data_IF_492629581319
#
_entry.id   IF_492629581319
#
_cell.length_a   1.000
_cell.length_b   1.000
_cell.length_c   1.000
_cell.angle_alpha   90.00
_cell.angle_beta   90.00
_cell.angle_gamma   90.00
#
_symmetry.space_group_name_H-M   'P 1'
#
loop_
_entity.id
_entity.type
_entity.pdbx_description
1 polymer ?
#
# COMPACT_ATOMS: atom_id res chain seq x y z
N UNK A 1 -3.42 -1.51 29.60
CA UNK A 1 -3.21 -1.47 28.35
C UNK A 1 -1.77 -1.86 28.31
N UNK A 2 -1.39 -3.26 27.94
CA UNK A 2 -0.01 -3.71 27.99
C UNK A 2 0.99 -3.07 27.19
N UNK A 3 2.30 -2.84 27.77
CA UNK A 3 3.22 -2.57 27.54
C UNK A 3 2.89 -1.07 27.18
N UNK A 4 2.67 -0.10 28.14
CA UNK A 4 2.38 1.18 28.76
C UNK A 4 3.44 2.01 27.77
N UNK A 5 4.67 1.48 29.12
CA UNK A 5 5.96 2.39 28.45
C UNK A 5 6.94 2.30 27.64
N UNK A 6 6.30 1.42 26.06
CA UNK A 6 6.39 0.90 24.84
C UNK A 6 6.53 2.27 24.45
N UNK A 7 4.85 2.11 24.18
CA UNK A 7 4.07 2.94 23.95
C UNK A 7 3.91 4.92 24.09
N UNK A 8 4.17 4.73 25.11
CA UNK A 8 4.38 6.23 26.10
C UNK A 8 5.68 7.01 25.31
N UNK A 9 6.91 5.90 25.13
CA UNK A 9 7.90 6.37 24.17
C UNK A 9 8.20 6.55 22.66
N UNK A 10 6.79 6.15 22.05
CA UNK A 10 7.12 6.20 20.96
C UNK A 10 5.66 7.21 19.86
N UNK A 11 4.65 7.05 21.09
CA UNK A 11 3.75 8.26 20.70
C UNK A 11 3.91 9.47 21.13
N UNK A 12 4.46 10.36 20.27
CA UNK A 12 4.59 11.77 20.49
C UNK A 12 3.21 12.22 19.46
N UNK A 13 2.05 11.76 20.43
CA UNK A 13 0.94 12.23 20.13
C UNK A 13 0.34 13.07 20.36
N UNK A 14 1.43 14.78 19.56
CA UNK A 14 -0.02 15.66 19.96
C UNK A 14 -1.01 15.92 19.20
N UNK A 15 -1.73 15.43 18.76
CA UNK A 15 -3.07 15.60 17.80
C UNK A 15 -3.85 14.13 17.72
N UNK A 16 -4.97 13.80 18.13
CA UNK A 16 -6.29 13.25 17.63
C UNK A 16 -6.67 12.89 16.15
N UNK A 17 -5.86 12.64 14.84
CA UNK A 17 -6.92 12.74 13.65
C UNK A 17 -7.77 11.73 13.66
N UNK A 18 -9.03 12.31 13.16
CA UNK A 18 -9.89 11.63 12.66
C UNK A 18 -9.63 10.65 11.55
N UNK A 19 -9.42 9.30 11.97
CA UNK A 19 -8.79 8.17 10.67
C UNK A 19 -9.95 8.09 9.88
N UNK A 20 -9.08 9.15 8.60
CA UNK A 20 -9.99 8.96 7.53
C UNK A 20 -10.38 7.38 7.16
N UNK A 21 -11.51 6.68 6.86
CA UNK A 21 -11.56 5.17 6.03
C UNK A 21 -10.52 4.95 5.11
N UNK A 22 -9.70 3.74 5.57
CA UNK A 22 -8.90 3.11 4.22
C UNK A 22 -9.52 2.47 3.50
N UNK A 23 -9.28 2.64 1.95
CA UNK A 23 -9.81 1.52 1.37
C UNK A 23 -9.08 0.74 0.78
N UNK A 24 -9.08 -0.29 0.75
CA UNK A 24 -8.21 -1.42 -0.05
C UNK A 24 -8.71 -1.50 -1.72
N UNK A 25 -7.84 -1.07 -2.98
CA UNK A 25 -8.14 -1.09 -3.78
C UNK A 25 -7.57 -3.18 -4.36
N UNK A 26 -8.25 -3.52 -5.09
CA UNK A 26 -7.87 -4.37 -5.99
C UNK A 26 -7.71 -4.02 -7.38
N UNK A 27 -6.70 -4.40 -8.05
CA UNK A 27 -6.26 -4.55 -9.64
C UNK A 27 -6.44 -5.66 -9.99
N UNK A 28 -6.92 -5.82 -11.05
CA UNK A 28 -6.74 -6.78 -11.99
C UNK A 28 -5.96 -6.55 -13.47
N UNK A 29 -5.56 -7.86 -13.93
CA UNK A 29 -5.22 -7.95 -15.54
C UNK A 29 -4.02 -7.21 -15.65
N UNK A 30 -3.04 -6.79 -14.39
CA UNK A 30 -1.70 -6.18 -14.40
C UNK A 30 -0.80 -7.72 -15.13
N UNK A 31 -0.22 -6.74 -16.15
CA UNK A 31 1.11 -8.14 -16.55
C UNK A 31 1.82 -8.24 -16.03
N UNK A 32 2.47 -9.66 -15.36
CA UNK A 32 3.36 -9.90 -14.34
C UNK A 32 4.89 -10.08 -14.53
N UNK A 33 4.99 -9.97 -15.76
CA UNK A 33 6.62 -10.06 -16.45
C UNK A 33 7.07 -8.79 -16.43
N UNK A 34 6.12 -7.39 -16.80
CA UNK A 34 6.60 -5.66 -16.70
C UNK A 34 7.03 -5.60 -15.29
N UNK A 35 6.20 -5.88 -14.75
CA UNK A 35 5.14 -5.07 -12.72
C UNK A 35 5.88 -5.71 -11.90
N UNK A 36 6.34 -7.08 -11.75
CA UNK A 36 7.10 -7.74 -10.95
C UNK A 36 8.19 -7.27 -10.40
N UNK A 37 9.06 -6.70 -11.39
CA UNK A 37 10.29 -6.10 -10.32
C UNK A 37 9.95 -4.65 -9.78
N UNK A 38 10.95 -3.98 -9.05
CA UNK A 38 10.63 -3.17 -8.28
C UNK A 38 10.62 -1.74 -8.94
N UNK A 39 10.80 -1.06 -10.02
CA UNK A 39 10.35 -0.43 -10.58
C UNK A 39 9.00 -0.08 -11.25
N UNK A 40 8.93 -2.02 -11.68
CA UNK A 40 7.26 -1.98 -12.20
C UNK A 40 6.13 -1.67 -11.44
N UNK A 41 6.45 -2.03 -9.82
CA UNK A 41 5.43 -1.70 -8.52
C UNK A 41 5.42 -0.32 -8.31
N UNK A 42 6.43 0.57 -8.55
CA UNK A 42 6.69 1.75 -7.95
C UNK A 42 5.84 2.52 -9.58
N UNK A 43 6.07 1.81 -10.54
CA UNK A 43 5.02 2.33 -11.20
C UNK A 43 3.42 2.37 -11.38
N UNK A 44 3.04 0.87 -11.29
CA UNK A 44 1.80 1.16 -10.82
C UNK A 44 1.30 2.14 -10.10
N UNK A 45 1.81 2.37 -8.73
CA UNK A 45 1.09 3.20 -7.81
C UNK A 45 1.54 4.53 -8.39
N UNK A 46 2.28 5.51 -9.34
CA UNK A 46 2.50 6.60 -9.81
C UNK A 46 0.90 6.62 -10.89
N UNK A 47 0.85 5.49 -11.60
CA UNK A 47 -0.32 5.52 -12.89
C UNK A 47 -1.71 5.37 -12.45
N UNK A 48 -1.77 4.40 -11.30
CA UNK A 48 -2.74 4.41 -10.35
C UNK A 48 -3.24 6.24 -9.88
N UNK A 49 -2.64 6.54 -8.98
CA UNK A 49 -2.90 8.25 -8.55
C UNK A 49 -3.04 9.02 -10.05
N UNK A 50 -2.16 8.74 -10.87
CA UNK A 50 -2.43 9.46 -12.03
C UNK A 50 -4.38 9.78 -12.72
N UNK A 51 -4.22 8.83 -12.97
CA UNK A 51 -5.43 8.19 -13.90
C UNK A 51 -6.77 8.50 -12.69
N UNK A 52 -6.51 7.85 -11.78
CA UNK A 52 -8.30 7.41 -10.70
C UNK A 52 -7.55 8.99 -9.70
N UNK A 53 -8.17 10.24 -10.16
CA UNK A 53 -8.56 11.55 -9.47
C UNK A 53 -9.28 11.39 -8.42
N UNK A 54 -9.19 11.39 -7.06
CA UNK A 54 -9.83 11.34 -5.70
C UNK A 54 -8.97 10.21 -5.18
N UNK A 55 -8.19 9.66 -5.41
CA UNK A 55 -7.39 8.08 -5.09
C UNK A 55 -5.83 8.46 -4.72
N UNK A 56 -5.90 7.98 -3.92
CA UNK A 56 -4.04 8.15 -3.18
C UNK A 56 -3.60 6.91 -2.46
N UNK A 57 -2.75 5.81 -3.23
CA UNK A 57 -2.47 5.09 -3.01
C UNK A 57 -1.00 5.29 -2.00
N UNK A 58 -1.25 5.31 -0.31
CA UNK A 58 -0.26 5.37 0.65
C UNK A 58 0.59 4.67 0.45
N UNK A 59 0.05 3.15 0.17
CA UNK A 59 1.49 1.97 0.44
C UNK A 59 1.91 1.74 -0.76
N UNK A 60 3.25 0.63 -0.96
CA UNK A 60 3.66 0.01 -1.66
C UNK A 60 2.30 -0.95 -2.39
N UNK A 61 2.55 -0.75 -3.42
CA UNK A 61 0.93 -2.21 -4.25
C UNK A 61 2.48 -3.66 -3.61
N UNK A 62 1.27 -4.51 -3.68
CA UNK A 62 1.89 -6.06 -3.65
C UNK A 62 1.41 -6.87 -4.37
N UNK A 63 1.87 -7.90 -4.76
CA UNK A 63 0.93 -9.13 -5.70
C UNK A 63 0.75 -9.84 -4.19
N UNK A 64 -1.19 -10.31 -4.77
CA UNK A 64 -2.07 -11.01 -4.02
C UNK A 64 -1.74 -12.44 -3.82
N UNK A 65 -0.75 -12.78 -4.80
CA UNK A 65 -0.39 -14.13 -4.76
C UNK A 65 1.23 -14.23 -4.58
N UNK A 66 1.42 -15.15 -4.31
CA UNK A 66 2.85 -15.62 -3.89
C UNK A 66 3.62 -16.12 -5.78
N UNK A 67 5.21 -15.44 -5.38
CA UNK A 67 5.79 -15.43 -7.02
C UNK A 67 5.60 -17.13 -8.04
N UNK A 68 6.27 -18.28 -7.04
CA UNK A 68 5.32 -19.69 -7.83
C UNK A 68 4.30 -19.68 -8.04
N UNK A 69 3.02 -19.10 -7.91
CA UNK A 69 1.94 -18.98 -8.61
C UNK A 69 1.48 -18.32 -9.84
N UNK A 70 2.24 -17.18 -9.54
CA UNK A 70 2.67 -16.11 -10.90
C UNK A 70 2.74 -16.21 -11.97
N UNK A 71 4.50 -17.51 -11.88
CA UNK A 71 5.13 -17.91 -13.21
C UNK A 71 4.16 -18.76 -13.53
N UNK A 72 3.44 -18.83 -14.63
CA UNK A 72 2.93 -19.53 -15.51
C UNK A 72 2.98 -18.90 -16.99
#
# INVERSE_FOLDING_TARGET
MEKKEIWDKILDAERIQIDKPWYKVIIHKIPIQEFSGLKGIDLIKEEVNTFNSGLSIMSTPYWLTNASKRAK
#
